data_IF_668248950134
#
_entry.id   IF_668248950134
#
_cell.length_a   1.000
_cell.length_b   1.000
_cell.length_c   1.000
_cell.angle_alpha   90.00
_cell.angle_beta   90.00
_cell.angle_gamma   90.00
#
_symmetry.space_group_name_H-M   'P 1'
#
loop_
_entity.id
_entity.type
_entity.pdbx_description
1 polymer ?
#
# COMPACT_ATOMS: atom_id res chain seq x y z
N UNK A 1 -7.26 -23.76 17.73
CA UNK A 1 -6.52 -22.59 18.62
C UNK A 1 -6.81 -21.64 18.96
N UNK A 2 -6.40 -21.40 19.99
CA UNK A 2 -6.68 -20.31 20.41
C UNK A 2 -5.67 -18.81 20.32
N UNK A 3 -5.87 -17.88 19.36
CA UNK A 3 -5.33 -16.87 19.85
C UNK A 3 -4.81 -15.79 20.72
N UNK A 4 -3.41 -15.97 21.40
CA UNK A 4 -3.11 -15.10 22.70
C UNK A 4 -3.74 -14.01 22.89
N UNK A 5 -4.21 -13.00 23.70
CA UNK A 5 -4.34 -11.70 23.76
C UNK A 5 -3.82 -10.96 23.23
N UNK A 6 -2.30 -10.86 23.63
CA UNK A 6 -1.49 -9.76 22.78
C UNK A 6 -1.18 -10.12 21.20
N UNK A 7 -1.88 -11.33 20.57
CA UNK A 7 -2.00 -11.12 18.93
C UNK A 7 -3.35 -11.06 18.48
N UNK A 8 -3.96 -10.62 19.42
CA UNK A 8 -5.33 -10.10 18.64
C UNK A 8 -5.23 -8.57 18.31
N UNK A 9 -6.07 -8.23 17.06
CA UNK A 9 -5.91 -7.40 16.31
C UNK A 9 -6.38 -6.14 16.95
N UNK A 10 -5.88 -4.82 16.98
CA UNK A 10 -6.18 -3.84 17.80
C UNK A 10 -7.86 -3.29 17.42
N UNK A 11 -8.74 -3.54 18.15
CA UNK A 11 -10.15 -2.74 17.91
C UNK A 11 -10.20 -1.16 18.50
N UNK A 12 -9.51 -0.77 18.78
CA UNK A 12 -9.64 0.59 19.09
C UNK A 12 -8.98 1.63 17.98
N UNK A 13 -10.87 1.95 17.90
CA UNK A 13 -10.41 2.58 15.95
C UNK A 13 -9.60 3.82 16.14
N UNK A 14 -9.15 4.55 16.93
CA UNK A 14 -8.74 5.84 17.32
C UNK A 14 -6.88 5.81 17.43
N UNK A 15 -6.49 4.72 18.16
CA UNK A 15 -5.26 3.81 18.13
C UNK A 15 -4.95 3.12 17.48
N UNK A 16 -5.45 2.62 16.24
CA UNK A 16 -5.50 1.70 15.50
C UNK A 16 -4.99 2.78 14.34
N UNK A 17 -6.15 3.99 14.07
CA UNK A 17 -5.41 4.87 12.98
C UNK A 17 -4.07 5.60 13.59
N UNK A 18 -4.06 6.22 14.82
CA UNK A 18 -3.02 6.55 14.96
C UNK A 18 -1.81 5.61 15.28
N UNK A 19 -1.86 4.40 15.11
CA UNK A 19 -0.33 3.49 15.08
C UNK A 19 -0.12 2.75 13.73
N UNK A 20 -1.62 2.93 13.12
CA UNK A 20 -1.58 2.20 11.46
C UNK A 20 -0.13 3.13 10.79
N UNK A 21 0.75 1.76 10.66
CA UNK A 21 1.72 2.36 9.67
C UNK A 21 1.01 2.65 8.41
N UNK A 22 1.56 3.75 7.95
CA UNK A 22 1.00 4.16 6.42
C UNK A 22 1.44 3.23 5.64
N UNK A 23 1.10 2.31 5.29
CA UNK A 23 2.30 1.46 4.40
C UNK A 23 2.40 2.10 2.74
N UNK A 24 3.73 2.95 2.51
CA UNK A 24 3.66 3.51 1.50
C UNK A 24 4.18 2.53 0.40
N UNK A 25 3.55 2.09 -0.65
CA UNK A 25 4.09 1.61 -1.76
C UNK A 25 4.42 2.78 -3.03
N UNK A 26 4.91 3.09 -3.64
CA UNK A 26 5.22 3.76 -5.38
C UNK A 26 5.54 3.07 -6.03
N UNK A 27 5.33 3.57 -7.23
CA UNK A 27 5.41 3.13 -8.65
C UNK A 27 6.25 3.67 -9.85
N UNK A 28 7.16 3.28 -10.49
CA UNK A 28 8.00 3.74 -11.09
C UNK A 28 7.17 3.32 -12.41
N UNK A 29 6.92 4.39 -12.90
CA UNK A 29 5.64 4.31 -14.62
C UNK A 29 7.39 4.78 -15.80
N UNK A 30 6.97 3.80 -16.75
CA UNK A 30 7.84 4.00 -17.81
C UNK A 30 7.11 3.52 -19.01
N UNK A 31 6.92 3.94 -20.16
CA UNK A 31 6.71 3.47 -21.43
C UNK A 31 7.39 2.26 -21.68
N UNK A 32 6.92 1.69 -22.38
CA UNK A 32 6.96 -0.01 -22.70
C UNK A 32 7.29 -0.13 -24.08
N UNK A 33 7.30 0.58 -24.87
CA UNK A 33 7.51 0.81 -25.81
C UNK A 33 8.63 1.55 -26.31
N UNK A 34 9.37 2.02 -24.92
CA UNK A 34 10.54 2.67 -25.32
C UNK A 34 11.78 1.87 -24.84
N UNK A 35 12.54 1.25 -25.52
CA UNK A 35 13.66 0.62 -24.54
C UNK A 35 14.15 1.33 -23.86
N UNK A 36 14.70 2.72 -23.88
CA UNK A 36 15.24 3.72 -23.18
C UNK A 36 15.14 3.80 -21.90
N UNK A 37 13.22 4.26 -21.72
CA UNK A 37 12.86 3.93 -20.48
C UNK A 37 12.65 3.17 -19.82
N UNK A 38 12.38 1.56 -20.93
CA UNK A 38 12.70 0.27 -19.45
C UNK A 38 13.84 0.12 -19.12
N UNK A 39 14.90 0.55 -19.64
CA UNK A 39 16.23 0.64 -19.53
C UNK A 39 16.38 1.00 -18.09
N UNK A 40 16.13 2.36 -18.46
CA UNK A 40 16.62 3.55 -16.91
C UNK A 40 15.61 2.97 -15.96
N UNK A 41 14.26 2.54 -16.26
CA UNK A 41 13.15 1.63 -14.76
C UNK A 41 14.11 0.84 -14.41
N UNK A 42 14.39 -0.22 -14.90
CA UNK A 42 15.13 -1.50 -14.58
C UNK A 42 16.12 -1.25 -13.97
N UNK A 43 17.02 -0.31 -14.51
CA UNK A 43 18.66 0.41 -13.40
C UNK A 43 18.04 1.08 -12.37
N UNK A 44 17.29 2.07 -12.47
CA UNK A 44 16.49 2.41 -11.05
C UNK A 44 15.94 1.94 -10.12
N UNK A 45 15.01 0.33 -9.93
CA UNK A 45 14.58 -0.58 -9.55
C UNK A 45 16.27 -1.17 -8.65
N UNK A 46 16.96 -1.60 -9.99
CA UNK A 46 18.03 -2.17 -8.94
C UNK A 46 19.32 -1.72 -8.22
N UNK A 47 18.88 -0.27 -8.58
CA UNK A 47 19.66 0.49 -7.25
C UNK A 47 18.78 1.02 -6.17
N UNK A 48 17.72 1.20 -6.13
CA UNK A 48 16.66 0.95 -4.97
C UNK A 48 16.38 -0.52 -4.23
N UNK A 49 16.40 -1.21 -4.60
CA UNK A 49 16.42 -2.78 -4.32
C UNK A 49 18.20 -2.64 -3.47
N UNK A 50 18.69 -2.47 -4.50
CA UNK A 50 20.23 -2.39 -3.45
C UNK A 50 20.77 -1.63 -2.52
N UNK A 51 19.72 -0.47 -2.27
CA UNK A 51 19.86 1.04 -1.39
C UNK A 51 18.71 0.31 -0.44
N UNK A 52 17.87 -0.09 -0.41
CA UNK A 52 16.91 -0.57 0.37
C UNK A 52 16.66 -2.02 0.54
N UNK A 53 17.23 -2.81 1.03
CA UNK A 53 17.84 -4.34 0.97
C UNK A 53 15.96 -4.98 2.17
N UNK A 54 15.23 -3.94 3.10
CA UNK A 54 14.32 -3.85 3.84
C UNK A 54 12.75 -4.06 2.96
N UNK A 55 12.96 -3.66 1.81
CA UNK A 55 11.77 -3.84 0.97
C UNK A 55 11.34 -4.35 0.05
N UNK A 56 10.42 -5.23 0.07
CA UNK A 56 10.43 -6.62 -1.10
C UNK A 56 9.53 -6.06 -2.30
N UNK A 57 10.28 -5.99 -3.54
CA UNK A 57 9.80 -6.53 -4.75
C UNK A 57 8.21 -7.47 -5.06
N UNK A 58 7.43 -6.49 -5.20
CA UNK A 58 5.98 -7.68 -5.39
C UNK A 58 5.69 -7.91 -6.90
N UNK A 59 5.70 -7.28 -7.43
CA UNK A 59 5.58 -7.18 -9.32
C UNK A 59 6.06 -6.32 -9.91
N UNK A 60 6.32 -7.14 -11.72
CA UNK A 60 6.50 -6.43 -12.62
C UNK A 60 5.38 -6.50 -13.62
N UNK A 61 4.91 -5.56 -13.81
CA UNK A 61 3.70 -5.20 -14.94
C UNK A 61 4.47 -4.78 -16.15
N UNK A 62 4.44 -5.08 -17.44
CA UNK A 62 4.54 -4.91 -18.43
C UNK A 62 3.79 -4.02 -19.85
N UNK A 63 2.43 -3.99 -18.98
CA UNK A 63 1.25 -3.53 -19.44
C UNK A 63 0.52 -2.49 -18.49
N UNK A 64 -0.89 -1.91 -18.81
CA UNK A 64 -1.02 -1.30 -17.64
C UNK A 64 -1.78 -2.33 -17.00
N UNK A 65 -2.48 -2.60 -15.51
CA UNK A 65 -2.70 -2.70 -15.18
C UNK A 65 -3.35 -2.48 -13.32
N UNK A 66 -4.50 -2.43 -13.26
CA UNK A 66 -6.00 -2.13 -12.36
C UNK A 66 -5.21 -0.45 -12.63
N UNK A 67 -5.32 -0.15 -11.51
CA UNK A 67 -5.57 1.74 -11.69
C UNK A 67 -3.92 2.04 -12.36
N UNK A 68 -3.23 1.48 -12.61
CA UNK A 68 -1.76 1.26 -13.20
C UNK A 68 -1.91 1.82 -15.10
N UNK A 69 -1.62 2.94 -15.52
CA UNK A 69 -2.24 3.73 -16.82
C UNK A 69 -0.95 2.88 -17.82
N UNK A 70 0.11 2.47 -17.17
CA UNK A 70 1.34 2.06 -18.39
C UNK A 70 2.08 0.94 -17.58
N UNK A 71 3.14 0.45 -18.26
CA UNK A 71 4.13 -0.35 -17.23
C UNK A 71 4.52 -0.21 -15.99
N UNK A 72 4.44 -0.81 -15.43
CA UNK A 72 4.75 -0.55 -13.91
C UNK A 72 5.52 -1.35 -12.58
N UNK A 73 6.18 -0.84 -11.77
CA UNK A 73 6.86 -1.58 -10.54
C UNK A 73 5.88 -1.76 -9.66
N UNK A 74 5.56 -2.61 -8.95
CA UNK A 74 4.88 -2.89 -8.01
C UNK A 74 5.98 -3.18 -6.71
N UNK A 75 5.84 -2.37 -5.53
CA UNK A 75 6.67 -2.78 -4.41
C UNK A 75 6.08 -2.53 -3.01
N UNK A 76 5.76 -3.66 -2.48
CA UNK A 76 5.32 -3.69 -1.31
C UNK A 76 5.96 -3.34 0.15
N UNK A 77 5.30 -2.32 0.68
CA UNK A 77 5.77 -1.56 2.08
C UNK A 77 5.04 -3.26 2.71
N UNK A 78 5.60 -3.02 4.44
CA UNK A 78 5.56 -4.05 4.78
C UNK A 78 4.01 -4.45 4.75
N UNK A 79 3.27 -5.27 4.39
CA UNK A 79 1.60 -6.10 4.60
C UNK A 79 1.65 -6.43 6.04
N UNK A 80 1.00 -6.09 7.23
CA UNK A 80 0.84 -6.72 8.26
C UNK A 80 0.22 -8.59 8.03
N UNK A 81 0.99 -9.41 8.89
CA UNK A 81 0.33 -10.92 8.71
C UNK A 81 -1.09 -11.03 8.97
N UNK A 82 -1.43 -9.95 9.46
CA UNK A 82 -3.09 -10.63 9.80
C UNK A 82 -3.94 -11.03 9.00
N UNK A 83 -4.67 -11.86 9.90
CA UNK A 83 -5.90 -12.55 8.78
C UNK A 83 -6.82 -11.21 8.02
N UNK A 84 -6.75 -11.25 6.85
CA UNK A 84 -7.31 -10.23 6.11
C UNK A 84 -9.48 -9.88 6.50
N UNK A 85 -9.30 -8.81 6.92
CA UNK A 85 -10.71 -8.48 7.48
C UNK A 85 -11.74 -8.99 6.39
N UNK A 86 -13.39 -9.69 6.75
CA UNK A 86 -14.30 -9.38 5.57
C UNK A 86 -14.16 -8.12 5.08
N UNK A 87 -15.27 -8.11 3.96
CA UNK A 87 -15.70 -6.94 3.34
C UNK A 87 -16.64 -6.16 4.58
N UNK A 88 -17.75 -6.61 4.46
CA UNK A 88 -18.93 -6.47 6.10
C UNK A 88 -17.89 -5.26 6.79
N UNK A 89 -16.78 -5.91 7.42
CA UNK A 89 -16.04 -5.76 8.72
C UNK A 89 -14.76 -4.58 7.98
N UNK A 90 -14.38 -4.61 6.74
CA UNK A 90 -13.92 -3.50 6.04
C UNK A 90 -14.64 -1.99 5.81
N UNK A 91 -15.90 -2.16 4.84
CA UNK A 91 -16.68 -1.26 5.37
C UNK A 91 -17.16 -0.73 6.51
N UNK A 92 -17.57 -1.45 7.93
CA UNK A 92 -17.42 -0.68 9.21
C UNK A 92 -16.16 0.46 9.47
N UNK A 93 -15.28 -0.13 9.30
CA UNK A 93 -13.76 0.35 9.85
C UNK A 93 -13.60 1.74 8.83
N UNK A 94 -14.18 1.15 7.33
CA UNK A 94 -13.81 2.80 6.42
C UNK A 94 -15.01 3.90 6.73
N UNK A 95 -16.37 3.14 7.29
CA UNK A 95 -16.81 4.33 7.73
C UNK A 95 -16.72 5.33 9.31
N UNK A 96 -15.83 4.68 10.23
CA UNK A 96 -15.45 5.08 11.51
C UNK A 96 -13.99 5.70 11.12
N UNK A 97 -13.30 5.39 10.08
CA UNK A 97 -11.97 5.79 9.49
C UNK A 97 -12.45 7.47 8.81
N UNK A 98 -13.39 7.45 7.97
CA UNK A 98 -14.21 8.12 7.24
C UNK A 98 -14.74 9.89 8.32
N UNK A 99 -15.45 9.18 9.37
CA UNK A 99 -15.93 9.95 10.45
C UNK A 99 -14.67 10.68 11.14
N UNK A 100 -13.61 9.51 11.70
CA UNK A 100 -12.69 10.49 11.79
C UNK A 100 -11.79 11.69 11.24
N UNK A 101 -11.33 11.15 9.86
CA UNK A 101 -10.96 12.11 9.21
C UNK A 101 -11.65 13.14 8.43
N UNK A 102 -13.07 13.18 8.53
CA UNK A 102 -13.94 13.61 8.51
C UNK A 102 -13.96 15.28 8.96
N UNK A 103 -13.01 15.15 10.57
CA UNK A 103 -12.89 16.24 11.72
C UNK A 103 -11.41 16.85 11.68
N UNK A 104 -10.66 15.91 10.67
CA UNK A 104 -8.96 16.42 10.32
C UNK A 104 -9.07 17.10 9.37
N UNK A 105 -8.56 18.47 9.61
CA UNK A 105 -8.07 19.70 8.46
C UNK A 105 -7.01 19.66 7.43
N UNK A 106 -6.33 18.47 7.52
CA UNK A 106 -5.12 17.71 6.82
C UNK A 106 -5.67 16.32 5.83
N UNK A 107 -6.72 16.34 6.03
CA UNK A 107 -7.22 14.86 5.46
C UNK A 107 -7.78 15.58 4.14
N UNK A 108 -7.14 14.70 3.02
CA UNK A 108 -7.91 15.07 1.88
C UNK A 108 -9.21 14.72 1.80
N UNK A 109 -10.14 15.65 0.94
CA UNK A 109 -11.85 15.61 0.65
C UNK A 109 -11.86 13.73 0.20
N UNK A 110 -12.72 13.27 0.93
CA UNK A 110 -13.07 12.09 -0.60
C UNK A 110 -13.72 11.96 -1.42
N UNK A 111 -12.77 11.29 -2.44
CA UNK A 111 -13.74 11.29 -3.57
C UNK A 111 -15.08 11.61 -4.18
N UNK A 112 -15.31 12.44 -5.25
CA UNK A 112 -16.61 12.58 -5.16
C UNK A 112 -17.47 11.10 -6.40
#
# INVERSE_FOLDING_TARGET
>A
MMIPPQDLPDTDVERVVAQRTKEWHFHIYFLTQSPAECEAALKLRDAVLRLRRDVPLHRVNKSPMGPHPAGSYERLGWSNREKEPSIAERAAYGKQVEELLSKDPEAAPAPV
#
